data_IF_569484608780
#
_entry.id   IF_569484608780
#
_cell.length_a   1.000
_cell.length_b   1.000
_cell.length_c   1.000
_cell.angle_alpha   90.00
_cell.angle_beta   90.00
_cell.angle_gamma   90.00
#
_symmetry.space_group_name_H-M   'P 1'
#
loop_
_entity.id
_entity.type
_entity.pdbx_description
1 polymer ?
#
# COMPACT_ATOMS: atom_id res chain seq x y z
N UNK A 1 10.68 9.54 -0.64
CA UNK A 1 10.57 8.83 -1.63
C UNK A 1 9.60 8.07 -2.15
N UNK A 2 8.49 7.41 -1.13
CA UNK A 2 7.46 6.98 -1.59
C UNK A 2 6.23 7.89 -1.92
N UNK A 3 6.05 8.86 -0.84
CA UNK A 3 5.33 9.82 -1.78
C UNK A 3 5.45 10.28 -3.62
N UNK A 4 6.30 10.75 -3.79
CA UNK A 4 6.56 10.33 -5.27
C UNK A 4 6.74 9.81 -6.01
N UNK A 5 6.94 8.25 -5.53
CA UNK A 5 6.16 6.95 -6.50
C UNK A 5 5.11 7.10 -6.37
N UNK A 6 4.14 7.54 -5.00
CA UNK A 6 2.95 7.72 -5.31
C UNK A 6 1.79 8.65 -5.93
N UNK A 7 2.81 9.57 -6.51
CA UNK A 7 2.21 10.95 -7.04
C UNK A 7 2.74 10.81 -8.79
N UNK A 8 3.43 9.97 -8.74
CA UNK A 8 3.94 9.79 -10.27
C UNK A 8 2.54 8.94 -10.65
N UNK A 9 2.66 7.48 -10.14
CA UNK A 9 1.72 6.63 -10.10
C UNK A 9 0.48 6.78 -10.40
N UNK A 10 0.07 7.81 -9.72
CA UNK A 10 -1.70 8.22 -9.65
C UNK A 10 -1.59 9.22 -10.94
N UNK A 11 -0.62 10.43 -11.05
CA UNK A 11 -0.33 10.98 -12.04
C UNK A 11 -0.65 9.87 -13.92
N UNK A 12 0.09 9.00 -13.72
CA UNK A 12 0.02 8.09 -14.78
C UNK A 12 -1.66 7.51 -14.88
N UNK A 13 -2.31 7.19 -13.75
CA UNK A 13 -3.46 6.49 -13.45
C UNK A 13 -4.59 7.29 -14.13
N UNK A 14 -4.33 8.91 -13.77
CA UNK A 14 -5.67 9.53 -13.51
C UNK A 14 -4.63 9.98 -15.51
N UNK A 15 -3.95 9.64 -16.15
CA UNK A 15 -3.90 9.97 -17.96
C UNK A 15 -4.25 8.81 -18.44
N UNK A 16 -3.89 7.63 -17.69
CA UNK A 16 -4.78 6.73 -18.66
C UNK A 16 -5.89 6.38 -18.64
N UNK A 17 -7.01 6.65 -17.47
CA UNK A 17 -8.25 6.51 -17.32
C UNK A 17 -8.99 7.83 -17.93
N UNK A 18 -8.11 8.94 -18.73
CA UNK A 18 -9.05 9.74 -19.11
C UNK A 18 -8.49 9.38 -20.45
N UNK A 19 -7.92 8.68 -20.97
CA UNK A 19 -7.04 8.39 -22.67
C UNK A 19 -8.24 7.25 -23.04
N UNK A 20 -8.32 6.17 -21.63
CA UNK A 20 -9.06 5.05 -22.43
C UNK A 20 -10.51 5.76 -22.41
N UNK A 21 -11.15 6.48 -21.68
CA UNK A 21 -12.37 6.92 -21.36
C UNK A 21 -12.55 7.90 -22.48
N UNK A 22 -11.77 8.49 -23.07
CA UNK A 22 -11.78 9.35 -24.50
C UNK A 22 -12.34 8.61 -25.63
N UNK A 23 -11.09 7.17 -25.90
CA UNK A 23 -11.17 6.07 -26.97
C UNK A 23 -12.40 5.82 -26.85
N UNK A 24 -12.83 4.90 -25.62
CA UNK A 24 -14.25 4.25 -25.56
C UNK A 24 -15.47 5.21 -25.69
N UNK A 25 -15.43 6.73 -25.32
CA UNK A 25 -16.52 7.28 -25.61
C UNK A 25 -16.87 7.76 -27.58
N UNK A 26 -15.66 7.76 -27.76
CA UNK A 26 -15.27 7.77 -29.40
C UNK A 26 -15.75 6.95 -30.42
N UNK A 27 -15.39 5.49 -30.07
CA UNK A 27 -15.25 4.66 -30.28
C UNK A 27 -16.44 3.47 -30.52
N UNK A 28 -16.96 3.49 -28.79
CA UNK A 28 -18.30 2.87 -28.56
C UNK A 28 -19.43 3.65 -28.51
N UNK A 29 -19.23 4.89 -28.35
CA UNK A 29 -20.56 5.37 -28.21
C UNK A 29 -20.88 6.79 -29.88
N UNK A 30 -20.07 6.91 -30.62
CA UNK A 30 -19.88 7.17 -31.86
C UNK A 30 -20.43 8.98 -31.88
N UNK A 31 -18.94 9.28 -30.95
CA UNK A 31 -19.07 10.98 -30.34
C UNK A 31 -18.32 11.14 -31.61
N UNK A 32 -18.70 12.62 -32.35
CA UNK A 32 -17.58 13.17 -33.03
C UNK A 32 -16.80 14.32 -32.11
N UNK A 33 -15.54 14.39 -32.92
CA UNK A 33 -14.54 15.56 -32.72
C UNK A 33 -15.33 16.82 -32.78
N UNK A 34 -15.31 17.34 -30.65
CA UNK A 34 -15.98 18.73 -30.73
C UNK A 34 -17.19 18.79 -29.86
N UNK A 35 -17.92 17.53 -29.81
CA UNK A 35 -18.97 17.62 -28.93
C UNK A 35 -18.10 17.68 -27.44
N UNK A 36 -19.03 18.05 -26.56
CA UNK A 36 -18.83 18.00 -24.62
C UNK A 36 -19.03 16.59 -24.66
N UNK A 37 -18.19 16.33 -23.50
CA UNK A 37 -17.85 14.74 -22.51
C UNK A 37 -19.41 14.42 -22.45
N UNK A 38 -19.97 13.09 -23.23
CA UNK A 38 -21.09 12.78 -22.60
C UNK A 38 -21.16 12.25 -21.21
N UNK A 39 -21.97 12.02 -20.35
CA UNK A 39 -22.40 11.56 -19.21
C UNK A 39 -21.87 9.65 -19.50
N UNK A 40 -21.65 9.11 -20.40
CA UNK A 40 -21.11 7.65 -20.53
C UNK A 40 -19.63 7.94 -20.44
N UNK A 41 -18.67 8.91 -21.06
CA UNK A 41 -17.76 9.65 -20.48
C UNK A 41 -16.97 9.55 -19.15
N UNK A 42 -17.89 10.00 -18.30
CA UNK A 42 -17.73 10.33 -16.94
C UNK A 42 -17.82 9.38 -15.92
N UNK A 43 -18.55 8.14 -16.57
CA UNK A 43 -19.22 7.48 -15.69
C UNK A 43 -17.92 5.81 -16.16
N UNK A 44 -17.56 6.01 -17.28
CA UNK A 44 -16.24 5.04 -17.37
C UNK A 44 -15.18 5.74 -17.02
N UNK A 45 -15.16 7.04 -17.28
CA UNK A 45 -13.85 7.76 -16.57
C UNK A 45 -13.56 7.22 -14.87
N UNK A 46 -14.75 7.54 -14.08
CA UNK A 46 -14.92 6.66 -12.81
C UNK A 46 -14.46 5.47 -12.79
N UNK A 47 -15.43 4.93 -13.60
CA UNK A 47 -14.92 3.22 -13.15
C UNK A 47 -13.62 2.79 -13.40
N UNK A 48 -13.06 3.51 -14.24
CA UNK A 48 -11.52 3.42 -14.35
C UNK A 48 -10.57 3.98 -13.86
N UNK A 49 -10.79 4.67 -13.26
CA UNK A 49 -10.27 5.70 -11.87
C UNK A 49 -9.97 4.55 -11.11
N UNK A 50 -11.12 4.40 -10.23
CA UNK A 50 -11.29 3.34 -9.12
C UNK A 50 -10.29 2.04 -9.32
N UNK A 51 -10.55 1.11 -10.97
CA UNK A 51 -10.13 0.16 -11.31
C UNK A 51 -8.08 0.27 -10.96
N UNK A 52 -8.27 1.28 -11.73
CA UNK A 52 -6.76 1.86 -11.51
C UNK A 52 -5.95 2.27 -10.72
N UNK A 53 -6.70 2.84 -9.61
CA UNK A 53 -6.36 3.39 -8.27
C UNK A 53 -6.02 2.29 -7.61
N UNK A 54 -7.25 1.05 -7.69
CA UNK A 54 -6.84 -0.43 -6.84
C UNK A 54 -5.46 -1.16 -7.06
N UNK A 55 -5.33 -1.04 -8.80
CA UNK A 55 -4.02 -1.84 -9.25
C UNK A 55 -2.52 -1.04 -8.86
N UNK A 56 -2.73 0.39 -8.63
CA UNK A 56 -1.92 1.14 -8.54
C UNK A 56 -1.71 1.14 -6.82
N UNK A 57 -2.26 1.12 -6.41
CA UNK A 57 -2.46 0.70 -4.56
C UNK A 57 -1.69 -0.67 -4.46
N UNK A 58 -2.27 -1.56 -5.51
CA UNK A 58 -1.65 -3.28 -4.90
C UNK A 58 -0.10 -2.95 -5.40
N UNK A 59 0.16 -1.99 -6.54
CA UNK A 59 1.90 -2.05 -6.68
C UNK A 59 2.63 -1.42 -5.49
N UNK A 60 2.37 0.04 -5.14
CA UNK A 60 2.24 0.34 -3.99
C UNK A 60 2.51 -0.65 -2.59
N UNK A 61 1.55 -1.11 -2.47
CA UNK A 61 2.04 -2.21 -0.98
C UNK A 61 2.73 -3.34 -1.16
N UNK A 62 3.11 -3.87 -2.81
CA UNK A 62 3.96 -4.67 -2.84
C UNK A 62 5.07 -4.08 -2.64
N UNK A 63 5.86 -2.94 -2.70
CA UNK A 63 6.66 -2.12 -3.23
C UNK A 63 7.26 -2.27 -1.88
N UNK A 64 6.29 -1.51 -0.92
CA UNK A 64 6.48 -1.25 0.70
C UNK A 64 6.53 -2.77 0.96
N UNK A 65 5.76 -3.49 1.23
CA UNK A 65 6.55 -4.83 1.37
C UNK A 65 7.83 -5.19 1.53
N UNK A 66 8.32 -5.07 0.09
CA UNK A 66 9.52 -5.70 -0.09
C UNK A 66 10.87 -5.02 0.23
N UNK A 67 10.11 -3.58 0.56
CA UNK A 67 11.52 -2.88 1.04
C UNK A 67 11.78 -3.48 3.03
N UNK A 68 10.48 -3.67 3.36
CA UNK A 68 10.47 -3.61 4.39
C UNK A 68 11.72 -5.41 4.77
N UNK A 69 11.22 -6.64 3.71
CA UNK A 69 11.94 -7.59 3.88
C UNK A 69 13.45 -7.38 3.51
N UNK A 70 14.00 -6.12 2.35
CA UNK A 70 15.58 -5.82 2.45
C UNK A 70 16.21 -5.08 3.52
N UNK A 71 15.05 -4.29 4.45
CA UNK A 71 15.78 -3.51 5.44
C UNK A 71 15.65 -4.35 6.32
N UNK A 72 14.98 -5.68 6.89
CA UNK A 72 14.87 -6.58 7.45
C UNK A 72 16.41 -7.61 7.74
N UNK A 73 16.86 -7.71 6.67
CA UNK A 73 17.53 -8.67 5.80
C UNK A 73 18.69 -7.68 6.11
N UNK A 74 19.02 -6.57 5.77
CA UNK A 74 20.03 -5.56 6.16
C UNK A 74 20.44 -5.40 7.76
N UNK A 75 19.54 -5.40 8.91
CA UNK A 75 19.40 -5.26 9.81
C UNK A 75 19.98 -6.49 10.47
N UNK A 76 19.38 -7.52 9.76
CA UNK A 76 19.69 -9.01 10.45
C UNK A 76 21.29 -9.53 10.41
N UNK A 77 21.76 -8.62 8.74
CA UNK A 77 23.56 -9.05 8.16
C UNK A 77 24.09 -8.16 9.09
N UNK A 78 23.65 -6.64 10.09
CA UNK A 78 24.45 -5.83 10.52
C UNK A 78 24.29 -6.73 12.24
N UNK A 79 23.37 -6.65 13.06
CA UNK A 79 23.21 -6.95 14.11
C UNK A 79 23.07 -8.71 14.35
N UNK A 80 22.63 -9.04 13.90
CA UNK A 80 22.51 -10.65 13.57
C UNK A 80 20.94 -11.05 13.72
N UNK A 81 20.79 -12.45 12.94
CA UNK A 81 19.55 -12.63 12.70
C UNK A 81 18.98 -12.84 14.13
N UNK A 82 19.31 -13.03 14.92
CA UNK A 82 18.42 -13.60 16.20
C UNK A 82 18.31 -12.53 16.79
N UNK A 83 18.66 -10.99 16.60
CA UNK A 83 18.94 -9.61 17.37
C UNK A 83 17.75 -8.85 16.67
N UNK A 84 17.25 -9.59 15.48
CA UNK A 84 16.32 -8.55 14.69
C UNK A 84 14.93 -9.29 14.98
N UNK A 85 15.19 -10.48 15.00
CA UNK A 85 13.79 -11.33 15.63
C UNK A 85 13.32 -10.96 16.65
N UNK A 86 14.62 -10.78 17.61
CA UNK A 86 13.81 -10.34 19.19
C UNK A 86 13.39 -9.31 19.20
N UNK A 87 13.92 -8.33 18.06
CA UNK A 87 13.36 -7.15 18.10
C UNK A 87 12.00 -6.51 17.58
N UNK A 88 11.43 -7.41 16.39
CA UNK A 88 10.37 -7.43 15.75
C UNK A 88 9.42 -8.22 16.93
N UNK A 89 9.42 -9.54 17.58
CA UNK A 89 8.96 -10.24 18.65
C UNK A 89 8.85 -9.31 19.61
N UNK A 90 9.68 -8.39 20.25
CA UNK A 90 9.08 -7.25 21.23
C UNK A 90 8.35 -5.80 20.60
N UNK A 91 8.84 -5.21 19.10
CA UNK A 91 7.26 -4.94 18.95
C UNK A 91 5.94 -5.16 18.50
N UNK A 92 6.03 -6.33 18.44
CA UNK A 92 4.80 -7.57 18.52
C UNK A 92 4.08 -7.07 19.98
N UNK A 93 4.90 -8.12 20.42
CA UNK A 93 4.35 -7.90 22.31
C UNK A 93 4.07 -6.28 22.54
N UNK A 94 4.74 -5.38 22.63
CA UNK A 94 4.46 -3.61 22.76
C UNK A 94 2.64 -3.10 21.99
N UNK A 95 3.27 -3.73 20.49
CA UNK A 95 1.26 -3.64 20.20
C UNK A 95 0.29 -3.85 20.27
N UNK A 96 0.88 -5.38 21.24
CA UNK A 96 -0.63 -6.20 21.41
C UNK A 96 -1.06 -5.43 23.34
N UNK A 97 -0.21 -4.37 23.70
CA UNK A 97 -0.49 -3.77 25.00
C UNK A 97 -1.63 -2.45 24.74
N UNK A 98 -2.56 -2.67 26.21
CA UNK A 98 -3.81 -1.49 25.67
C UNK A 98 -2.65 -0.14 25.57
N UNK A 99 -3.57 0.86 24.68
CA UNK A 99 -3.16 1.55 24.45
C UNK A 99 -3.23 2.70 25.87
N UNK A 100 -2.04 3.30 26.21
CA UNK A 100 -2.27 3.88 27.26
C UNK A 100 -2.23 5.09 27.27
N UNK A 101 -1.62 5.74 25.78
CA UNK A 101 -1.50 7.47 25.29
C UNK A 101 -2.36 8.19 25.23
N UNK A 102 -2.81 9.42 25.56
CA UNK A 102 -3.51 10.54 25.45
C UNK A 102 -4.26 10.44 24.19
N UNK A 103 -5.03 10.64 23.62
CA UNK A 103 -5.97 10.75 22.49
C UNK A 103 -5.26 11.98 21.13
N UNK A 104 -4.42 12.90 22.08
CA UNK A 104 -3.70 14.19 21.25
C UNK A 104 -2.25 13.18 20.80
N UNK A 105 -1.73 12.45 21.53
CA UNK A 105 -0.63 12.22 21.24
C UNK A 105 -0.67 10.64 20.36
N UNK A 106 -1.70 10.29 19.91
CA UNK A 106 -1.75 9.18 19.13
C UNK A 106 -1.24 9.69 17.93
N UNK A 107 -1.35 10.95 16.86
CA UNK A 107 -0.93 11.05 15.92
C UNK A 107 1.13 11.12 16.16
N UNK A 108 1.68 11.16 17.00
CA UNK A 108 3.21 10.84 17.14
C UNK A 108 3.20 9.40 17.16
N UNK A 109 2.36 8.39 17.54
CA UNK A 109 2.88 6.89 17.75
C UNK A 109 3.03 6.57 16.55
N UNK A 110 4.07 5.15 16.89
CA UNK A 110 4.61 4.80 15.91
C UNK A 110 3.77 3.06 15.81
N UNK A 111 2.94 3.39 17.00
CA UNK A 111 2.03 1.91 17.10
C UNK A 111 0.36 2.22 17.09
N UNK A 112 -0.20 1.90 15.93
CA UNK A 112 -1.40 2.43 16.40
C UNK A 112 -1.99 0.56 17.13
N UNK A 113 -2.51 0.33 17.71
CA UNK A 113 -2.91 -0.59 18.38
C UNK A 113 -4.30 -1.27 17.61
N UNK A 114 -4.08 -2.61 17.52
CA UNK A 114 -5.37 -3.73 17.06
C UNK A 114 -6.39 -3.49 17.04
N UNK A 115 -7.04 -2.86 16.10
CA UNK A 115 -8.72 -2.53 16.39
C UNK A 115 -9.11 -4.02 15.40
N UNK A 116 -9.61 -5.07 16.38
CA UNK A 116 -9.79 -6.17 16.03
C UNK A 116 -11.59 -6.19 15.06
N UNK A 117 -11.61 -6.45 14.56
CA UNK A 117 -12.82 -6.15 13.35
C UNK A 117 -12.15 -6.79 11.61
N UNK A 118 -13.18 -7.75 11.03
CA UNK A 118 -13.14 -8.47 9.66
C UNK A 118 -12.83 -7.09 9.28
N UNK A 119 -11.90 -5.87 8.76
CA UNK A 119 -11.95 -4.93 7.53
C UNK A 119 -11.50 -5.31 6.47
N UNK A 120 -12.00 -4.93 5.03
CA UNK A 120 -11.85 -4.61 4.17
C UNK A 120 -10.48 -4.15 4.23
N UNK A 121 -9.80 -3.09 4.86
CA UNK A 121 -9.01 -2.37 5.41
C UNK A 121 -7.58 -3.40 5.62
N UNK A 122 -8.15 -4.96 5.54
CA UNK A 122 -6.81 -6.01 6.24
C UNK A 122 -6.44 -6.35 4.62
N UNK A 123 -6.86 -6.71 3.44
CA UNK A 123 -6.52 -6.57 2.48
C UNK A 123 -5.17 -5.94 2.15
N UNK A 124 -5.68 -4.44 2.50
CA UNK A 124 -4.91 -3.45 2.44
C UNK A 124 -3.99 -2.98 3.07
N UNK A 125 -3.39 -3.77 3.85
CA UNK A 125 -2.13 -3.75 4.74
C UNK A 125 -0.94 -3.51 4.41
N UNK A 126 -0.13 -2.48 4.68
CA UNK A 126 0.58 -1.70 3.36
C UNK A 126 1.80 -2.29 4.18
N UNK A 127 1.35 -3.29 5.43
CA UNK A 127 2.97 -3.78 5.64
C UNK A 127 2.45 -5.58 6.03
N UNK A 128 3.83 -6.29 5.89
CA UNK A 128 4.03 -7.62 6.01
C UNK A 128 3.38 -7.83 7.73
N UNK A 129 3.20 -8.70 8.08
CA UNK A 129 2.72 -8.79 9.63
C UNK A 129 4.26 -9.25 10.08
N UNK A 130 4.25 -9.04 11.53
CA UNK A 130 5.63 -9.55 12.07
C UNK A 130 6.13 -11.30 11.84
N UNK A 131 5.26 -12.16 12.39
CA UNK A 131 5.09 -13.02 11.56
C UNK A 131 5.82 -13.61 10.48
N UNK A 132 5.03 -12.76 9.31
CA UNK A 132 5.85 -13.08 7.90
C UNK A 132 7.33 -12.72 7.60
N UNK A 133 7.39 -11.50 8.69
CA UNK A 133 8.87 -10.58 8.58
C UNK A 133 9.77 -11.83 9.29
N UNK A 134 9.37 -12.52 10.20
CA UNK A 134 9.91 -13.23 11.52
C UNK A 134 10.32 -14.61 10.37
N UNK A 135 9.45 -15.45 9.82
CA UNK A 135 9.24 -16.06 9.06
C UNK A 135 10.73 -16.37 7.38
N UNK A 136 10.27 -15.37 7.16
CA UNK A 136 11.51 -14.73 6.15
C UNK A 136 13.13 -14.40 6.56
N UNK A 137 12.53 -14.12 8.13
CA UNK A 137 14.58 -14.03 8.50
C UNK A 137 14.57 -14.96 8.38
N UNK A 138 14.02 -16.35 9.07
CA UNK A 138 14.75 -17.78 9.67
C UNK A 138 14.83 -18.63 8.50
N UNK A 139 14.77 -18.24 7.47
CA UNK A 139 14.78 -18.95 5.89
C UNK A 139 16.28 -18.15 5.44
N UNK A 140 16.71 -16.85 5.74
CA UNK A 140 17.72 -16.48 5.43
C UNK A 140 18.76 -16.86 5.83
N UNK A 141 19.79 -17.58 4.87
CA UNK A 141 21.23 -17.87 5.05
C UNK A 141 22.09 -16.73 5.38
N UNK A 142 22.27 -16.20 6.99
CA UNK A 142 23.22 -15.24 6.94
C UNK A 142 24.34 -16.21 8.04
N UNK A 143 25.17 -16.25 6.96
CA UNK A 143 26.85 -16.29 7.35
C UNK A 143 27.29 -15.87 7.84
#
# INVERSE_FOLDING_TARGET
>A
TLALIQGVVNAFVMFFARVAGDFIDRNVFGRENGEAPGLAYFAITIVLDILFGILASAIVMWFSRHREYRADEAGARLAGKQAMISALLRLQAESEMPDQMPKEMKAFAITEGKEQGFSLAALFHTHPTIEQRVAALQQLNVQ
#
